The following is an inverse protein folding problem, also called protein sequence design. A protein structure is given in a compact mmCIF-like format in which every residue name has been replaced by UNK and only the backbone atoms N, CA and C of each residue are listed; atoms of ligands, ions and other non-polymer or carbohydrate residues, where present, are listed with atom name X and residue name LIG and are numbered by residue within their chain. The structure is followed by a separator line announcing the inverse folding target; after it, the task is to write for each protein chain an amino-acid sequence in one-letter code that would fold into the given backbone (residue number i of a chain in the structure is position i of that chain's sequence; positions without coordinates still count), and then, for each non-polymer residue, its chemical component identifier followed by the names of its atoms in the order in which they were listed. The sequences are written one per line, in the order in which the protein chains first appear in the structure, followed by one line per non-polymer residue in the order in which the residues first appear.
data_IF_292933130426
#
_entry.id   IF_292933130426
#
_cell.length_a   1.000
_cell.length_b   1.000
_cell.length_c   1.000
_cell.angle_alpha   90.00
_cell.angle_beta   90.00
_cell.angle_gamma   90.00
#
_symmetry.space_group_name_H-M   'P 1'
#
loop_
_entity.id
_entity.type
_entity.pdbx_description
1 polymer ?
#
# COMPACT_ATOMS: atom_id res chain seq x y z
N UNK A 1 0.66 -0.31 10.93
CA UNK A 1 -0.18 -1.03 10.14
C UNK A 1 0.32 -1.48 8.81
N UNK A 2 0.51 -0.39 7.95
CA UNK A 2 0.80 -0.87 6.35
C UNK A 2 2.45 -1.77 6.43
N UNK A 3 3.57 -1.29 6.91
CA UNK A 3 4.66 -1.69 6.78
C UNK A 3 4.35 -3.13 7.94
N UNK A 4 3.81 -3.44 8.84
CA UNK A 4 3.73 -5.23 9.03
C UNK A 4 2.92 -5.37 8.19
N UNK A 5 1.61 -5.29 7.83
CA UNK A 5 0.92 -6.09 6.54
C UNK A 5 2.23 -6.33 5.59
N UNK A 6 2.39 -5.45 4.98
CA UNK A 6 3.42 -5.97 3.91
C UNK A 6 4.74 -7.13 4.40
N UNK A 7 5.10 -6.54 5.35
CA UNK A 7 6.09 -7.75 6.08
C UNK A 7 5.30 -9.14 6.39
N UNK A 8 4.06 -9.40 7.23
CA UNK A 8 3.48 -10.51 7.02
C UNK A 8 3.07 -10.83 5.73
N UNK A 9 2.96 -10.72 4.52
CA UNK A 9 2.86 -11.00 2.97
C UNK A 9 4.06 -11.32 2.38
N UNK A 10 5.28 -11.14 2.96
CA UNK A 10 6.70 -11.01 2.96
C UNK A 10 6.92 -10.61 1.25
N UNK A 11 6.19 -9.23 1.39
CA UNK A 11 6.88 -8.25 0.18
C UNK A 11 7.76 -7.08 0.95
N UNK A 12 9.12 -6.60 0.53
CA UNK A 12 9.91 -6.30 0.57
C UNK A 12 9.69 -5.01 0.64
N UNK A 13 9.96 -3.58 1.09
CA UNK A 13 9.70 -2.30 1.04
C UNK A 13 10.90 -1.33 0.73
N UNK A 14 11.68 -1.09 -0.50
CA UNK A 14 12.20 -0.27 -0.40
C UNK A 14 11.99 1.19 -0.27
N UNK A 15 13.55 2.24 -0.23
CA UNK A 15 13.41 3.45 0.28
C UNK A 15 12.15 4.31 -0.22
N UNK A 16 12.32 4.49 -1.28
CA UNK A 16 11.45 5.30 -2.00
C UNK A 16 9.73 4.94 -1.60
N UNK A 17 9.62 3.86 -1.46
CA UNK A 17 8.45 3.29 -1.16
C UNK A 17 7.97 3.52 0.66
N UNK A 18 8.55 3.43 1.32
CA UNK A 18 9.28 3.74 2.61
C UNK A 18 8.64 5.25 2.86
N UNK A 19 9.45 5.96 2.42
CA UNK A 19 9.71 7.81 2.55
C UNK A 19 8.28 8.15 1.62
N UNK A 20 7.49 7.33 0.92
CA UNK A 20 6.36 7.82 0.37
C UNK A 20 5.01 7.75 1.31
N UNK A 21 5.16 6.26 2.04
CA UNK A 21 4.20 5.58 3.10
C UNK A 21 4.39 7.06 3.98
N UNK A 22 5.32 7.10 4.84
CA UNK A 22 5.74 7.75 5.87
C UNK A 22 5.64 9.27 5.39
N UNK A 23 5.47 9.83 4.28
CA UNK A 23 5.47 10.91 4.26
C UNK A 23 4.00 11.99 3.85
N UNK A 24 3.22 10.99 3.75
CA UNK A 24 1.70 10.90 3.85
C UNK A 24 1.00 11.33 5.31
N UNK A 25 0.45 12.31 5.25
CA UNK A 25 -0.19 12.78 6.21
C UNK A 25 -1.90 12.32 6.08
N UNK A 26 -2.10 12.31 5.12
CA UNK A 26 -3.66 12.02 4.64
C UNK A 26 -3.83 10.69 5.50
N UNK A 27 -5.33 10.63 6.28
CA UNK A 27 -5.20 9.19 7.18
C UNK A 27 -6.41 8.53 6.40
N UNK A 28 -6.66 8.87 5.49
CA UNK A 28 -7.89 8.59 4.53
C UNK A 28 -6.98 7.85 3.50
N UNK A 29 -6.08 8.33 2.80
CA UNK A 29 -5.32 7.49 1.96
C UNK A 29 -4.40 6.53 2.58
N UNK A 30 -3.67 6.91 3.62
CA UNK A 30 -3.20 6.10 4.80
C UNK A 30 -4.48 4.58 4.76
N UNK A 31 -5.22 4.85 5.07
CA UNK A 31 -6.26 3.30 5.66
C UNK A 31 -6.66 3.00 3.85
N UNK A 32 -6.91 3.97 2.80
CA UNK A 32 -6.60 3.45 1.48
C UNK A 32 -5.37 2.33 1.20
N UNK A 33 -4.45 2.86 1.45
CA UNK A 33 -2.92 1.70 1.38
C UNK A 33 -2.92 0.92 1.99
N UNK A 34 -3.45 0.80 3.46
CA UNK A 34 -3.51 -0.18 4.36
C UNK A 34 -4.80 -1.40 3.80
N UNK A 35 -5.92 -1.11 3.00
CA UNK A 35 -6.72 -2.37 2.38
C UNK A 35 -6.15 -2.48 1.43
N UNK A 36 -5.21 -1.96 0.51
CA UNK A 36 -4.69 -2.68 -0.76
C UNK A 36 -3.53 -3.72 -0.34
N UNK A 37 -2.57 -3.39 0.89
CA UNK A 37 -1.47 -4.25 1.49
C UNK A 37 -1.77 -5.38 1.58
N UNK A 38 -3.31 -5.41 2.23
CA UNK A 38 -3.28 -6.89 2.45
C UNK A 38 -3.60 -7.85 0.55
N UNK A 39 -4.27 -7.19 -0.03
CA UNK A 39 -4.11 -8.10 -1.53
C UNK A 39 -2.53 -7.46 -2.45
N UNK A 40 -2.14 -6.93 -1.83
CA UNK A 40 -0.40 -6.41 -2.95
C UNK A 40 0.15 -7.49 -3.11
N UNK A 41 0.72 -7.71 -4.84
CA UNK A 41 1.67 -8.29 -4.96
C UNK A 41 2.97 -7.75 -5.04
N UNK A 42 2.73 -6.65 -5.32
CA UNK A 42 4.07 -5.89 -5.27
C UNK A 42 3.91 -4.35 -4.03
N UNK A 43 4.76 -3.27 -3.85
CA UNK A 43 4.52 -2.83 -3.27
C UNK A 43 3.97 -1.12 -3.93
N UNK A 44 4.00 -1.73 -5.45
CA UNK A 44 3.44 -0.34 -5.86
C UNK A 44 1.44 -0.98 -6.12
N UNK A 45 1.50 -1.81 -5.97
CA UNK A 45 0.05 -2.01 -5.61
C UNK A 45 -1.20 -1.29 -5.21
N UNK A 46 0.02 -1.09 -3.74
CA UNK A 46 -0.54 -0.07 -2.23
C UNK A 46 -1.49 1.59 -3.37
N UNK A 47 -0.54 1.48 -3.99
CA UNK A 47 -0.58 2.75 -4.91
C UNK A 47 -1.67 2.99 -5.90
N UNK A 48 -1.82 2.08 -6.71
CA UNK A 48 -2.72 2.19 -7.89
C UNK A 48 -3.71 2.06 -7.67
N UNK A 49 -4.77 3.27 -8.27
CA UNK A 49 -6.49 3.75 -8.39
C UNK A 49 -7.27 1.89 -8.22
N UNK A 50 -8.30 1.80 -7.76
CA UNK A 50 -8.86 1.05 -7.93
C UNK A 50 -9.48 0.89 -8.86
N UNK A 51 -9.23 -0.05 -10.31
CA UNK A 51 -9.85 -0.47 -11.34
C UNK A 51 -10.95 -1.07 -11.04
N UNK A 52 -12.10 -0.26 -10.94
CA UNK A 52 -13.60 -1.09 -11.56
C UNK A 52 -13.43 -1.83 -12.39
N UNK A 53 -13.22 -2.98 -12.86
CA UNK A 53 -13.13 -3.92 -14.09
C UNK A 53 -14.88 -3.70 -14.05
N UNK A 54 -15.48 -2.72 -15.11
CA UNK A 54 -16.93 -3.26 -15.57
C UNK A 54 -17.26 -4.61 -15.64
N UNK A 55 -18.70 -4.54 -15.17
CA UNK A 55 -19.03 -5.88 -15.76
C UNK A 55 -19.91 -5.60 -17.01
#
# INVERSE_FOLDING_TARGET
AIFSTLAVRAIEVDTETRARIRGCRDPKQLDAWLRKAVLAESPSDIFQARKIVGT
#
